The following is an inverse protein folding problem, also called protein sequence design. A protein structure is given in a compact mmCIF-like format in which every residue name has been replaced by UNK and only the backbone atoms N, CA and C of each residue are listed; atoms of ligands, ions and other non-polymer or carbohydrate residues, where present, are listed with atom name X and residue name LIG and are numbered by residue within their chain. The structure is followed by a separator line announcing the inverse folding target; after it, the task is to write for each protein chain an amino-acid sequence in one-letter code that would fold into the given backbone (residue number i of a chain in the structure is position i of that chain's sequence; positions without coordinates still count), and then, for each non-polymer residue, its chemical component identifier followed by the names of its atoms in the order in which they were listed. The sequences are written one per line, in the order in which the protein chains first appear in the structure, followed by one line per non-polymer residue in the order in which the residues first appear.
data_IF_612762230905
#
_entry.id   IF_612762230905
#
_cell.length_a   1.000
_cell.length_b   1.000
_cell.length_c   1.000
_cell.angle_alpha   90.00
_cell.angle_beta   90.00
_cell.angle_gamma   90.00
#
_symmetry.space_group_name_H-M   'P 1'
#
loop_
_entity.id
_entity.type
_entity.pdbx_description
1 polymer ?
#
# COMPACT_ATOMS: atom_id res chain seq x y z
N UNK A 1 -34.63 22.11 28.16
CA UNK A 1 -34.48 22.79 26.85
C UNK A 1 -32.99 23.03 26.20
N UNK A 2 -32.27 21.54 25.79
CA UNK A 2 -31.20 21.61 25.29
C UNK A 2 -31.18 20.64 24.23
N UNK A 3 -31.82 20.83 23.05
CA UNK A 3 -31.31 20.16 22.13
C UNK A 3 -29.63 19.49 21.48
N UNK A 4 -29.73 18.60 21.99
CA UNK A 4 -28.25 18.03 21.23
C UNK A 4 -28.44 17.66 19.48
N UNK A 5 -27.77 19.18 18.94
CA UNK A 5 -27.84 18.52 17.69
C UNK A 5 -26.93 17.02 17.81
N UNK A 6 -27.71 15.85 16.88
CA UNK A 6 -26.94 14.87 16.54
C UNK A 6 -26.42 15.59 14.94
N UNK A 7 -25.03 15.51 14.88
CA UNK A 7 -24.21 16.23 13.84
C UNK A 7 -24.54 15.08 12.94
N UNK A 8 -25.15 15.36 11.90
CA UNK A 8 -25.43 14.55 10.79
C UNK A 8 -23.85 13.85 10.50
N UNK A 9 -23.86 13.08 10.59
CA UNK A 9 -22.26 11.71 10.03
C UNK A 9 -22.42 12.25 8.80
N UNK A 10 -21.61 12.98 8.31
CA UNK A 10 -21.02 13.28 6.92
C UNK A 10 -21.31 11.67 6.10
N UNK A 11 -21.90 11.97 4.98
CA UNK A 11 -22.44 10.85 4.19
C UNK A 11 -20.47 10.22 3.63
N UNK A 12 -20.77 8.72 4.22
CA UNK A 12 -20.04 7.50 4.26
C UNK A 12 -19.78 7.80 2.39
N UNK A 13 -18.05 7.93 2.14
CA UNK A 13 -18.14 7.46 1.02
C UNK A 13 -18.47 6.15 0.02
N UNK A 14 -19.29 6.06 -1.02
CA UNK A 14 -19.81 4.86 -1.49
C UNK A 14 -19.03 4.10 -1.57
N UNK A 15 -17.79 3.63 -2.28
CA UNK A 15 -16.42 3.18 -2.11
C UNK A 15 -15.97 2.90 -1.19
N UNK A 16 -16.27 2.81 0.65
CA UNK A 16 -15.25 2.28 1.82
C UNK A 16 -14.87 1.61 1.75
N UNK A 17 -16.49 0.54 1.43
CA UNK A 17 -16.17 -1.01 1.55
C UNK A 17 -15.42 -1.67 0.49
N UNK A 18 -15.45 -1.35 -0.69
CA UNK A 18 -14.89 -1.65 -1.89
C UNK A 18 -13.27 -1.23 -1.36
N UNK A 19 -12.79 -0.26 -1.15
CA UNK A 19 -11.36 0.41 -0.61
C UNK A 19 -11.05 -0.78 0.65
N UNK A 20 -11.81 -0.52 1.82
CA UNK A 20 -11.68 -1.46 2.63
C UNK A 20 -11.06 -2.91 2.39
N UNK A 21 -11.57 -3.65 1.70
CA UNK A 21 -11.93 -4.95 1.57
C UNK A 21 -10.75 -5.35 0.06
N UNK A 22 -10.16 -3.98 -0.26
CA UNK A 22 -8.62 -3.70 -1.24
C UNK A 22 -7.34 -4.36 -0.12
N UNK A 23 -7.75 -3.24 1.08
CA UNK A 23 -6.73 -2.72 2.08
C UNK A 23 -6.12 -4.11 2.69
N UNK A 24 -7.71 -4.51 3.14
CA UNK A 24 -7.34 -6.01 3.69
C UNK A 24 -6.68 -7.11 3.52
N UNK A 25 -7.42 -7.38 1.91
CA UNK A 25 -6.41 -8.11 0.72
C UNK A 25 -4.75 -7.40 0.67
N UNK A 26 -4.79 -6.05 0.85
CA UNK A 26 -3.12 -5.96 0.95
C UNK A 26 -1.69 -6.36 1.98
N UNK A 27 -3.12 -5.99 3.39
CA UNK A 27 -2.62 -6.61 4.87
C UNK A 27 -2.27 -7.86 4.44
N UNK A 28 -3.32 -8.68 3.92
CA UNK A 28 -3.16 -10.51 4.53
C UNK A 28 -2.10 -10.79 3.69
N UNK A 29 -1.47 -9.77 2.73
CA UNK A 29 -0.53 -10.06 1.67
C UNK A 29 0.74 -9.87 2.52
N UNK A 30 0.64 -8.78 2.50
CA UNK A 30 2.11 -8.03 3.44
C UNK A 30 2.72 -9.27 5.07
N UNK A 31 1.05 -9.63 5.71
CA UNK A 31 1.19 -10.66 6.60
C UNK A 31 1.99 -11.92 6.29
N UNK A 32 1.54 -12.55 5.13
CA UNK A 32 2.55 -13.54 4.67
C UNK A 32 3.77 -13.38 3.91
N UNK A 33 3.54 -12.15 3.74
CA UNK A 33 5.19 -11.93 3.28
C UNK A 33 6.09 -11.97 4.52
N UNK A 34 6.18 -11.50 5.68
CA UNK A 34 6.31 -11.36 6.70
C UNK A 34 6.71 -12.63 7.62
N UNK A 35 5.13 -13.54 7.53
CA UNK A 35 6.00 -14.72 8.05
C UNK A 35 6.72 -15.99 7.26
N UNK A 36 7.01 -15.96 5.62
CA UNK A 36 7.80 -16.45 4.91
C UNK A 36 9.03 -15.62 4.96
N UNK A 37 9.19 -14.43 5.52
CA UNK A 37 10.49 -14.40 5.64
C UNK A 37 11.09 -14.80 7.07
N UNK A 38 9.99 -14.35 8.37
CA UNK A 38 9.90 -14.90 9.69
C UNK A 38 10.68 -16.78 9.63
N UNK A 39 10.09 -17.71 8.80
CA UNK A 39 10.27 -18.88 8.62
C UNK A 39 11.55 -19.02 8.18
N UNK A 40 11.70 -18.11 7.26
CA UNK A 40 13.73 -18.69 6.46
C UNK A 40 14.44 -17.97 7.78
N UNK A 41 14.18 -16.87 8.29
CA UNK A 41 14.85 -16.55 9.33
C UNK A 41 15.50 -17.77 10.67
N UNK A 42 14.20 -18.35 11.01
CA UNK A 42 14.28 -18.90 11.65
C UNK A 42 14.62 -21.15 11.58
N UNK A 43 14.40 -21.06 10.50
CA UNK A 43 15.89 -22.40 9.82
C UNK A 43 17.12 -21.90 10.09
N UNK A 44 17.20 -20.97 9.50
CA UNK A 44 19.09 -20.46 9.96
C UNK A 44 19.86 -20.32 11.02
N UNK A 45 18.59 -20.18 12.28
CA UNK A 45 18.88 -20.87 13.51
C UNK A 45 18.98 -21.49 14.15
N UNK A 46 18.38 -22.60 13.64
CA UNK A 46 18.04 -24.09 14.05
C UNK A 46 19.21 -24.83 13.42
N UNK A 47 19.73 -24.66 12.23
CA UNK A 47 20.78 -25.57 11.12
C UNK A 47 22.18 -25.35 11.94
N UNK A 48 22.10 -24.99 13.57
CA UNK A 48 23.22 -24.41 14.17
C UNK A 48 24.91 -24.81 14.51
N UNK A 49 24.62 -25.93 13.98
CA UNK A 49 25.86 -27.50 14.67
C UNK A 49 26.29 -28.01 13.40
N UNK A 50 27.05 -27.55 12.59
CA UNK A 50 27.63 -27.96 11.68
C UNK A 50 28.60 -27.09 10.13
N UNK A 51 29.58 -27.44 9.63
CA UNK A 51 29.51 -26.84 7.95
C UNK A 51 31.02 -26.55 7.94
N UNK A 52 31.76 -26.17 7.03
CA UNK A 52 33.25 -25.27 6.28
C UNK A 52 32.92 -23.80 7.09
N UNK A 53 34.21 -23.07 6.93
CA UNK A 53 34.30 -21.58 7.29
C UNK A 53 33.08 -20.84 6.30
N UNK A 54 33.81 -21.15 5.24
CA UNK A 54 32.37 -21.07 3.77
C UNK A 54 31.29 -21.10 4.06
N UNK A 55 30.21 -22.00 4.69
CA UNK A 55 29.45 -22.17 4.74
C UNK A 55 28.63 -21.97 5.95
N UNK A 56 29.49 -21.28 6.46
CA UNK A 56 29.19 -19.98 8.41
C UNK A 56 28.87 -18.66 7.52
N UNK A 57 29.71 -18.64 6.51
CA UNK A 57 29.78 -16.61 6.15
C UNK A 57 28.78 -17.12 5.27
N UNK A 58 28.48 -17.78 4.14
CA UNK A 58 27.06 -17.31 3.23
C UNK A 58 25.59 -18.18 4.13
N UNK A 59 25.94 -18.35 5.25
CA UNK A 59 24.99 -18.22 6.79
C UNK A 59 24.54 -17.17 6.91
N UNK A 60 25.12 -16.73 7.83
CA UNK A 60 25.42 -15.29 8.16
C UNK A 60 24.95 -13.79 7.03
N UNK A 61 25.70 -14.35 6.19
CA UNK A 61 24.73 -13.24 4.80
C UNK A 61 23.50 -13.67 4.36
N UNK A 62 23.21 -14.90 4.23
CA UNK A 62 21.52 -15.23 4.29
C UNK A 62 20.67 -14.74 5.35
N UNK A 63 21.24 -15.18 6.75
CA UNK A 63 20.27 -14.61 7.89
C UNK A 63 20.27 -12.77 8.10
N UNK A 64 21.70 -12.44 7.67
CA UNK A 64 21.32 -10.81 7.65
C UNK A 64 20.46 -10.36 6.68
N UNK A 65 20.58 -10.83 5.37
CA UNK A 65 19.47 -10.25 4.29
C UNK A 65 18.09 -10.74 4.39
N UNK A 66 17.72 -11.91 5.23
CA UNK A 66 16.28 -11.94 5.89
C UNK A 66 15.74 -10.62 6.56
N UNK A 67 16.58 -10.51 7.93
CA UNK A 67 16.45 -9.72 9.01
C UNK A 67 16.40 -8.57 8.38
N UNK A 68 17.04 -7.69 7.24
CA UNK A 68 16.99 -6.60 6.39
C UNK A 68 15.46 -6.63 6.20
N UNK A 69 15.15 -7.36 5.16
CA UNK A 69 14.22 -8.05 4.72
C UNK A 69 13.00 -7.87 5.72
N UNK A 70 12.79 -8.07 6.82
CA UNK A 70 11.80 -8.37 7.67
C UNK A 70 11.72 -6.53 8.39
N UNK A 71 12.85 -6.19 8.71
CA UNK A 71 12.88 -4.88 8.87
C UNK A 71 12.11 -3.51 7.49
N UNK A 72 12.16 -4.11 6.65
CA UNK A 72 12.09 -3.33 5.73
C UNK A 72 10.64 -3.55 5.31
N UNK A 73 10.35 -4.20 6.10
CA UNK A 73 8.23 -5.04 5.57
C UNK A 73 7.48 -4.18 6.95
N UNK A 74 8.45 -3.65 8.12
CA UNK A 74 8.02 -3.19 9.22
C UNK A 74 7.43 -2.19 9.20
N UNK A 75 6.22 -1.85 9.45
CA UNK A 75 5.75 -0.08 9.35
C UNK A 75 5.11 -0.08 10.31
N UNK A 76 5.06 -0.57 11.68
CA UNK A 76 4.84 -0.33 12.93
C UNK A 76 3.35 0.10 12.93
N UNK A 77 2.59 1.22 13.72
CA UNK A 77 1.15 1.40 13.59
C UNK A 77 0.68 2.44 12.57
N UNK A 78 2.01 2.55 11.34
CA UNK A 78 1.70 3.27 9.92
C UNK A 78 0.53 2.48 8.85
N UNK A 79 -0.30 2.82 8.57
CA UNK A 79 -1.43 2.51 7.58
C UNK A 79 -0.12 2.16 6.36
N UNK A 80 -0.44 0.63 5.60
CA UNK A 80 -0.10 0.58 4.39
C UNK A 80 -0.22 1.16 3.36
N UNK A 81 -1.25 1.43 3.02
CA UNK A 81 -2.23 1.68 1.91
C UNK A 81 -2.56 3.55 2.15
N UNK A 82 -2.15 4.50 1.84
CA UNK A 82 -2.31 5.47 2.35
C UNK A 82 -2.97 6.53 0.82
N UNK A 83 -3.23 6.01 -0.47
CA UNK A 83 -3.92 6.84 -1.42
C UNK A 83 -3.97 5.65 -2.49
N UNK A 84 -4.44 6.38 -3.30
CA UNK A 84 -4.60 5.76 -4.74
C UNK A 84 -4.59 6.35 -5.91
N UNK A 85 -3.59 6.69 -7.16
CA UNK A 85 -3.85 7.22 -8.21
C UNK A 85 -4.33 6.39 -9.10
N UNK A 86 -5.17 6.87 -9.73
CA UNK A 86 -6.05 6.44 -11.07
C UNK A 86 -6.01 7.34 -12.37
N UNK A 87 -5.36 6.77 -13.36
CA UNK A 87 -4.52 7.43 -14.12
C UNK A 87 -5.20 7.52 -15.89
N UNK A 88 -4.51 8.00 -16.73
CA UNK A 88 -5.29 7.90 -18.27
C UNK A 88 -5.45 6.37 -18.92
N UNK A 89 -6.20 6.41 -19.92
CA UNK A 89 -6.11 5.56 -20.63
C UNK A 89 -4.92 5.02 -21.61
N UNK A 90 -4.00 6.10 -21.57
CA UNK A 90 -2.94 6.11 -22.50
C UNK A 90 -1.95 5.37 -22.04
N UNK A 91 -1.81 5.35 -20.60
CA UNK A 91 -0.78 4.54 -19.41
C UNK A 91 -0.74 2.76 -19.57
N UNK A 92 -0.30 2.15 -19.65
CA UNK A 92 -0.32 0.65 -19.70
C UNK A 92 -1.76 0.20 -18.59
N UNK A 93 -1.88 -0.61 -19.22
CA UNK A 93 -3.56 -1.28 -18.23
C UNK A 93 -3.11 -1.82 -16.69
N UNK A 94 -2.08 -2.10 -16.59
CA UNK A 94 -1.00 -2.23 -14.96
C UNK A 94 -0.76 -1.14 -13.99
N UNK A 95 -1.16 -0.10 -14.92
CA UNK A 95 -0.52 1.22 -14.20
C UNK A 95 -1.67 2.02 -13.97
N UNK A 96 -3.06 1.73 -14.42
CA UNK A 96 -4.10 2.83 -14.74
C UNK A 96 -4.12 2.86 -13.42
N UNK A 97 -4.45 2.14 -12.08
CA UNK A 97 -4.67 2.36 -10.57
C UNK A 97 -3.52 1.65 -9.94
N UNK A 98 -3.18 2.72 -9.04
CA UNK A 98 -1.67 2.53 -8.40
C UNK A 98 -2.06 2.71 -7.22
N UNK A 99 -2.02 2.05 -6.25
CA UNK A 99 -2.36 2.13 -4.78
C UNK A 99 -1.10 2.10 -3.83
N UNK A 100 -0.59 3.33 -3.62
CA UNK A 100 0.72 3.96 -2.84
C UNK A 100 0.23 3.70 -1.49
N UNK A 101 1.08 3.22 -1.20
CA UNK A 101 1.92 2.27 0.25
C UNK A 101 3.22 2.88 0.84
N UNK A 102 3.71 2.01 1.99
CA UNK A 102 4.59 2.20 2.49
C UNK A 102 5.49 1.36 2.50
N UNK A 103 5.12 0.33 2.17
CA UNK A 103 6.12 -0.86 1.47
C UNK A 103 5.39 -1.28 0.17
N UNK A 104 5.80 -1.76 -0.63
CA UNK A 104 6.05 -2.86 -1.83
C UNK A 104 5.24 -4.34 -1.12
N UNK A 105 4.25 -4.37 -1.92
CA UNK A 105 3.16 -5.44 -1.65
C UNK A 105 3.19 -6.30 -3.00
N UNK A 106 3.05 -7.57 -3.48
CA UNK A 106 3.33 -7.82 -4.41
C UNK A 106 1.63 -9.50 -4.39
N UNK A 107 1.16 -9.53 -5.10
CA UNK A 107 0.11 -10.97 -4.99
C UNK A 107 0.93 -12.40 -5.16
N UNK A 108 0.37 -13.20 -5.46
CA UNK A 108 0.74 -14.74 -5.52
C UNK A 108 1.56 -14.49 -7.55
N UNK A 109 0.95 -13.67 -8.07
CA UNK A 109 1.48 -13.67 -9.36
C UNK A 109 2.24 -12.38 -9.59
N UNK A 110 3.04 -11.94 -8.53
CA UNK A 110 3.52 -11.37 -8.70
C UNK A 110 3.25 -9.65 -9.51
N UNK A 111 2.22 -9.50 -9.16
CA UNK A 111 1.24 -7.87 -10.11
C UNK A 111 1.27 -7.29 -8.34
N UNK A 112 1.73 -6.09 -8.92
CA UNK A 112 1.47 -5.08 -7.46
C UNK A 112 0.39 -4.71 -7.11
N UNK A 113 0.20 -4.99 -5.63
CA UNK A 113 -1.16 -4.77 -5.24
C UNK A 113 -0.72 -3.45 -4.36
N UNK A 114 0.66 -3.00 -3.70
CA UNK A 114 1.00 -1.71 -3.38
C UNK A 114 2.45 -1.66 -3.81
N UNK A 115 2.68 0.29 -4.26
CA UNK A 115 3.50 0.50 -4.79
C UNK A 115 4.43 1.55 -3.52
N UNK A 116 5.10 1.09 -3.22
CA UNK A 116 5.89 2.05 -2.49
C UNK A 116 6.20 3.38 -2.90
N UNK A 117 5.73 4.36 -2.11
CA UNK A 117 5.75 6.34 -2.31
C UNK A 117 7.17 6.29 -2.22
N UNK A 118 8.16 5.34 -2.47
CA UNK A 118 9.59 6.03 -2.78
C UNK A 118 10.12 5.66 -4.30
N UNK A 119 9.37 4.54 -5.24
CA UNK A 119 9.21 4.18 -6.26
C UNK A 119 8.53 5.62 -7.18
N UNK A 120 9.95 5.77 -8.13
CA UNK A 120 9.31 7.11 -9.71
C UNK A 120 7.60 7.04 -10.16
N UNK A 121 7.61 5.38 -10.20
CA UNK A 121 5.95 5.55 -10.21
C UNK A 121 4.97 6.07 -9.77
N UNK A 122 5.14 6.36 -7.65
CA UNK A 122 4.46 6.98 -7.20
C UNK A 122 4.37 8.64 -6.90
N UNK A 123 5.45 9.04 -7.72
CA UNK A 123 5.90 10.73 -7.46
C UNK A 123 4.49 11.46 -8.44
N UNK A 124 3.76 11.22 -9.30
CA UNK A 124 2.27 11.96 -9.55
C UNK A 124 1.36 12.05 -8.12
N UNK A 125 1.58 11.07 -7.25
CA UNK A 125 1.16 11.38 -5.82
C UNK A 125 1.32 12.25 -5.16
N UNK A 126 2.46 12.93 -5.32
CA UNK A 126 2.72 13.84 -4.40
C UNK A 126 3.22 15.24 -5.25
N UNK A 127 3.62 14.97 -6.71
CA UNK A 127 3.95 16.23 -7.57
C UNK A 127 2.57 17.20 -8.47
N UNK A 128 1.51 15.75 -8.59
CA UNK A 128 0.78 16.18 -9.98
C UNK A 128 -0.16 17.21 -9.05
N UNK A 129 -0.50 18.22 -10.60
CA UNK A 129 -1.31 19.51 -10.24
C UNK A 129 -2.50 19.59 -10.72
N UNK A 130 -3.64 20.77 -10.54
CA UNK A 130 -4.20 20.36 -11.63
C UNK A 130 -3.75 21.05 -13.09
N UNK A 131 -2.91 21.45 -12.99
CA UNK A 131 -1.93 22.64 -14.26
C UNK A 131 -1.19 21.66 -14.75
N UNK A 132 -0.58 20.74 -14.18
CA UNK A 132 0.61 19.75 -14.47
C UNK A 132 0.12 18.17 -13.95
N UNK A 133 -0.99 17.35 -14.52
CA UNK A 133 -1.56 16.51 -14.03
C UNK A 133 -0.67 15.03 -13.94
N UNK A 134 0.80 15.15 -14.97
CA UNK A 134 1.46 14.00 -14.87
C UNK A 134 0.34 12.98 -15.30
N UNK A 135 -0.51 12.79 -16.19
CA UNK A 135 -1.53 11.84 -16.62
C UNK A 135 -1.97 10.90 -15.95
N UNK A 136 -2.14 11.51 -14.08
CA UNK A 136 -3.45 11.24 -13.18
C UNK A 136 -4.58 12.09 -13.73
N UNK A 137 -5.77 11.13 -13.61
CA UNK A 137 -7.18 11.37 -14.10
C UNK A 137 -7.80 11.17 -12.57
N UNK A 138 -7.54 11.15 -11.46
CA UNK A 138 -7.95 10.85 -9.95
C UNK A 138 -6.93 10.85 -9.01
N UNK A 139 -6.47 11.50 -7.66
CA UNK A 139 -6.20 11.16 -6.84
C UNK A 139 -6.61 11.10 -5.69
N UNK A 140 -6.90 9.84 -4.97
CA UNK A 140 -7.33 9.69 -3.58
C UNK A 140 -6.78 9.43 -2.52
N UNK A 141 -6.28 10.18 -1.27
CA UNK A 141 -6.35 9.76 0.21
C UNK A 141 -7.44 9.29 0.87
N UNK A 142 -6.43 8.35 1.70
CA UNK A 142 -7.27 7.29 2.64
C UNK A 142 -7.03 7.97 3.85
N UNK A 143 -8.35 7.84 4.77
CA UNK A 143 -8.17 7.75 6.37
C UNK A 143 -8.49 7.48 7.22
N UNK A 144 -7.31 6.77 7.56
CA UNK A 144 -7.27 5.77 8.49
C UNK A 144 -7.54 5.86 9.96
N UNK A 145 -8.28 5.14 10.47
CA UNK A 145 -8.19 5.43 12.54
C UNK A 145 -6.50 5.27 12.73
N UNK A 146 -6.60 6.58 13.77
CA UNK A 146 -5.17 6.38 14.28
C UNK A 146 -4.70 5.20 15.09
N UNK A 147 -3.73 5.05 15.03
CA UNK A 147 -3.09 3.83 15.68
C UNK A 147 -3.59 2.25 15.33
N UNK A 148 -4.83 2.46 13.85
CA UNK A 148 -5.45 1.05 13.77
C UNK A 148 -5.23 1.27 12.03
N UNK A 149 -4.29 1.44 11.35
CA UNK A 149 -3.88 1.75 10.10
C UNK A 149 -4.41 0.82 9.13
N UNK A 150 -5.04 -0.38 9.85
CA UNK A 150 -6.20 -1.18 8.76
C UNK A 150 -7.64 -0.68 8.93
N UNK A 151 -7.95 0.26 9.07
CA UNK A 151 -9.39 0.46 9.69
C UNK A 151 -9.48 1.89 8.61
N UNK A 152 -10.08 1.94 7.46
CA UNK A 152 -10.21 3.41 6.69
C UNK A 152 -11.75 3.36 7.16
N UNK A 153 -11.78 5.35 7.68
CA UNK A 153 -12.89 6.10 7.88
C UNK A 153 -13.15 7.24 7.31
N UNK A 154 -12.55 7.14 5.62
CA UNK A 154 -12.69 8.11 5.14
C UNK A 154 -11.88 8.10 3.68
N UNK A 155 -12.43 8.66 2.61
CA UNK A 155 -11.59 8.63 0.82
C UNK A 155 -12.27 10.36 1.01
N UNK A 156 -11.00 10.77 0.37
CA UNK A 156 -10.72 12.37 -0.31
C UNK A 156 -10.03 12.36 -1.62
N UNK A 157 -11.23 12.61 -2.46
CA UNK A 157 -10.72 12.39 -4.02
C UNK A 157 -10.51 13.83 -4.52
N UNK A 158 -9.38 14.07 -5.49
CA UNK A 158 -9.02 15.20 -6.15
C UNK A 158 -9.56 14.99 -7.82
N UNK A 159 -9.80 15.64 -8.30
CA UNK A 159 -10.01 15.11 -9.59
C UNK A 159 -9.41 15.85 -10.54
N UNK A 160 -8.34 16.05 -11.44
CA UNK A 160 -7.25 16.63 -12.05
C UNK A 160 -8.10 17.04 -13.53
N UNK A 161 -8.97 16.26 -14.28
CA UNK A 161 -9.62 15.78 -15.35
C UNK A 161 -10.84 15.46 -15.24
N UNK A 162 -12.05 16.39 -15.17
CA UNK A 162 -13.10 15.96 -15.07
C UNK A 162 -13.51 15.13 -16.61
N UNK A 163 -13.36 15.71 -17.48
CA UNK A 163 -13.96 15.09 -18.77
C UNK A 163 -12.95 13.46 -18.73
N UNK A 164 -12.01 13.32 -18.75
CA UNK A 164 -11.11 12.23 -18.66
C UNK A 164 -12.39 11.42 -17.28
N UNK A 165 -12.50 11.71 -16.06
CA UNK A 165 -13.12 11.31 -14.89
C UNK A 165 -14.28 10.44 -15.02
N UNK A 166 -15.36 11.50 -15.74
CA UNK A 166 -16.70 11.03 -16.13
C UNK A 166 -16.66 10.16 -17.37
N UNK A 167 -15.20 9.80 -18.42
CA UNK A 167 -15.65 8.71 -19.47
C UNK A 167 -15.00 7.52 -18.74
N UNK A 168 -14.31 7.78 -17.37
CA UNK A 168 -13.64 6.58 -17.39
C UNK A 168 -14.88 6.01 -15.84
N UNK A 169 -15.88 6.90 -15.56
CA UNK A 169 -16.76 6.57 -14.45
C UNK A 169 -16.09 6.82 -12.91
N UNK A 170 -14.86 7.72 -12.49
CA UNK A 170 -14.21 8.01 -11.84
C UNK A 170 -14.34 9.41 -11.43
N UNK A 171 -15.68 9.90 -11.81
CA UNK A 171 -16.41 11.18 -10.68
C UNK A 171 -16.86 11.48 -9.81
#
# INVERSE_FOLDING_TARGET
MLEYCVADAAPVHPELATEQTYIDAAYARLDAMRASAAAVAAGFAEVGAGGTHQARLERDVADSVTRRRLAALDIGDAALVFGRLDRSVDVAAGERTLYIGRVAVNDDAQEPLVVDWRAPVAEPFYRATPVEPMGVVRRRHFLTRHGRGRELVGIDDEVFDRDAAEAEGLS
#
